data_IF_944862836176
#
_entry.id   IF_944862836176
#
_cell.length_a   1.000
_cell.length_b   1.000
_cell.length_c   1.000
_cell.angle_alpha   90.00
_cell.angle_beta   90.00
_cell.angle_gamma   90.00
#
_symmetry.space_group_name_H-M   'P 1'
#
loop_
_entity.id
_entity.type
_entity.pdbx_description
1 polymer ?
#
# COMPACT_ATOMS: atom_id res chain seq x y z
N UNK A 1 12.08 -19.18 -5.31
CA UNK A 1 10.55 -18.18 -5.12
C UNK A 1 10.58 -17.22 -4.15
N UNK A 2 10.13 -16.23 -4.36
CA UNK A 2 10.28 -14.97 -3.80
C UNK A 2 9.41 -14.81 -2.83
N UNK A 3 10.09 -14.52 -1.22
CA UNK A 3 9.29 -14.31 -0.33
C UNK A 3 8.02 -13.08 -0.77
N UNK A 4 6.79 -13.33 -0.94
CA UNK A 4 5.91 -12.49 -0.69
C UNK A 4 6.55 -11.54 0.33
N UNK A 5 7.05 -10.69 0.99
CA UNK A 5 7.26 -9.71 2.02
C UNK A 5 5.57 -9.35 2.10
N UNK A 6 4.61 -9.64 2.89
CA UNK A 6 3.30 -8.45 2.59
C UNK A 6 4.08 -7.54 3.54
N UNK A 7 4.32 -6.30 2.55
CA UNK A 7 4.66 -5.15 2.85
C UNK A 7 2.84 -4.70 3.55
N UNK A 8 2.49 -4.07 4.80
CA UNK A 8 1.64 -3.27 4.27
C UNK A 8 1.36 -2.56 3.61
N UNK A 9 0.96 -3.60 2.15
CA UNK A 9 0.19 -2.72 0.89
C UNK A 9 -1.34 -1.98 1.13
N UNK A 10 -1.11 -0.55 1.87
CA UNK A 10 -2.21 0.04 2.59
C UNK A 10 -3.15 -0.01 1.16
N UNK A 11 -3.80 -1.52 1.22
CA UNK A 11 -5.28 -0.93 -0.30
C UNK A 11 -6.13 -0.44 -0.18
N UNK A 12 -6.23 0.91 0.85
CA UNK A 12 -7.04 1.55 1.08
C UNK A 12 -6.71 3.15 -0.42
N UNK A 13 -5.35 2.89 -0.94
CA UNK A 13 -5.52 3.64 -2.05
C UNK A 13 -6.21 4.23 -3.10
N UNK A 14 -7.26 4.09 -2.81
CA UNK A 14 -8.88 3.86 -4.01
C UNK A 14 -9.51 5.22 -3.29
N UNK A 15 -8.84 6.49 -3.76
CA UNK A 15 -9.40 8.10 -3.87
C UNK A 15 -9.52 8.09 -5.35
N UNK A 16 -10.75 7.81 -5.39
CA UNK A 16 -11.59 8.31 -6.69
C UNK A 16 -11.85 10.02 -6.82
N UNK A 17 -11.30 10.63 -5.69
CA UNK A 17 -10.68 12.10 -5.98
C UNK A 17 -9.34 12.05 -6.72
N UNK A 18 -9.97 12.63 -8.48
CA UNK A 18 -8.88 13.00 -9.62
C UNK A 18 -7.71 13.05 -9.28
N UNK A 19 -7.04 12.41 -9.00
CA UNK A 19 -5.29 13.02 -9.08
C UNK A 19 -4.88 13.30 -10.33
N UNK A 20 -5.47 14.44 -10.24
CA UNK A 20 -4.59 14.97 -11.42
C UNK A 20 -3.22 14.64 -10.85
N UNK A 21 -2.66 14.18 -11.72
CA UNK A 21 -1.10 13.77 -11.55
C UNK A 21 -0.05 15.12 -12.11
N UNK A 22 -0.20 16.45 -11.44
CA UNK A 22 0.34 16.97 -11.51
C UNK A 22 1.84 16.67 -11.99
N UNK A 23 2.06 16.27 -13.09
CA UNK A 23 3.79 15.88 -13.84
C UNK A 23 4.28 17.48 -14.04
N UNK A 24 5.23 17.65 -13.09
CA UNK A 24 6.66 18.92 -13.63
C UNK A 24 6.72 19.15 -15.06
N UNK A 25 6.00 19.99 -15.87
CA UNK A 25 6.54 19.89 -17.70
C UNK A 25 7.83 19.99 -17.34
N UNK A 26 8.79 18.72 -17.78
CA UNK A 26 10.23 18.61 -17.55
C UNK A 26 10.63 19.53 -18.72
N UNK A 27 11.26 20.32 -18.13
CA UNK A 27 12.15 21.45 -19.15
C UNK A 27 12.84 21.03 -20.41
N UNK A 28 13.08 21.93 -21.56
CA UNK A 28 13.30 21.26 -22.24
C UNK A 28 14.77 20.62 -22.33
N UNK A 29 15.05 19.42 -22.63
CA UNK A 29 16.55 18.73 -23.00
C UNK A 29 17.94 19.07 -22.92
N UNK A 30 17.34 20.43 -23.39
CA UNK A 30 19.19 20.89 -23.72
C UNK A 30 18.79 22.55 -23.01
N UNK A 31 17.85 22.87 -21.62
CA UNK A 31 17.95 24.38 -21.27
C UNK A 31 18.90 23.89 -19.53
N UNK A 32 19.86 24.70 -19.46
CA UNK A 32 20.68 25.19 -18.53
C UNK A 32 19.56 24.52 -16.93
N UNK A 33 19.84 23.58 -16.37
CA UNK A 33 18.95 23.38 -14.57
C UNK A 33 19.36 24.61 -13.90
N UNK A 34 18.58 25.63 -13.81
CA UNK A 34 18.60 26.62 -12.81
C UNK A 34 17.61 26.30 -11.50
N UNK A 35 18.54 26.51 -10.71
CA UNK A 35 17.77 26.52 -9.14
C UNK A 35 16.19 27.42 -9.59
N UNK A 36 15.39 27.19 -10.16
CA UNK A 36 14.14 27.94 -9.82
C UNK A 36 13.83 28.02 -8.42
N UNK A 37 13.38 28.69 -7.65
CA UNK A 37 12.92 28.62 -6.60
C UNK A 37 11.32 27.76 -6.63
N UNK A 38 11.44 26.24 -5.83
CA UNK A 38 10.11 25.79 -6.12
C UNK A 38 8.97 26.73 -5.80
N UNK A 39 7.97 26.69 -6.56
CA UNK A 39 6.84 27.75 -6.13
C UNK A 39 6.09 26.82 -4.81
N UNK A 40 6.12 27.36 -3.58
CA UNK A 40 6.07 26.98 -2.02
C UNK A 40 4.51 26.79 -2.34
N UNK A 41 3.62 27.63 -3.30
CA UNK A 41 2.16 27.59 -3.85
C UNK A 41 2.09 26.29 -3.94
N UNK A 42 3.11 25.70 -4.98
CA UNK A 42 2.36 24.22 -5.82
C UNK A 42 2.84 23.27 -5.16
N UNK A 43 3.78 23.48 -3.95
CA UNK A 43 4.15 22.37 -2.76
C UNK A 43 3.11 22.52 -1.84
N UNK A 44 2.37 23.46 -1.34
CA UNK A 44 1.34 23.00 -0.64
C UNK A 44 -0.14 22.04 -1.27
N UNK A 45 0.17 22.67 -2.20
CA UNK A 45 -1.21 21.98 -3.27
C UNK A 45 -1.03 20.34 -3.22
N UNK A 46 0.50 19.98 -3.47
CA UNK A 46 0.57 18.57 -3.66
C UNK A 46 0.90 17.88 -2.32
N UNK A 47 1.29 18.70 -1.20
CA UNK A 47 1.07 18.09 0.42
C UNK A 47 -0.30 18.13 0.60
N UNK A 48 -1.42 19.05 0.10
CA UNK A 48 -2.56 18.86 0.75
C UNK A 48 -3.01 17.46 0.10
N UNK A 49 -2.94 17.56 -1.55
CA UNK A 49 -3.57 16.31 -2.33
C UNK A 49 -2.89 15.06 -2.06
N UNK A 50 -1.68 14.93 -1.30
CA UNK A 50 -1.45 13.19 -0.87
C UNK A 50 -1.44 13.04 0.39
N UNK A 51 -2.75 14.63 1.36
CA UNK A 51 -2.85 13.87 3.02
C UNK A 51 -3.92 12.53 2.33
N UNK A 52 -4.08 11.70 3.17
CA UNK A 52 -4.94 10.80 3.20
C UNK A 52 -6.57 11.58 3.94
N UNK A 53 -7.42 10.48 3.63
CA UNK A 53 -8.92 11.20 3.56
C UNK A 53 -9.37 11.80 4.39
N UNK A 54 -9.21 10.84 6.07
CA UNK A 54 -9.61 11.10 6.91
C UNK A 54 -8.84 12.04 7.64
N UNK A 55 -7.37 12.73 7.06
CA UNK A 55 -6.98 13.99 7.44
C UNK A 55 -8.01 14.85 6.84
N UNK A 56 -8.36 14.74 5.74
CA UNK A 56 -8.70 15.95 4.72
C UNK A 56 -10.30 16.17 4.79
N UNK A 57 -11.33 15.15 5.28
CA UNK A 57 -12.21 15.58 5.40
C UNK A 57 -12.83 14.78 7.21
N UNK A 58 -13.71 15.03 7.81
CA UNK A 58 -14.30 15.14 9.28
C UNK A 58 -14.99 13.55 8.95
N UNK A 59 -15.68 13.32 7.77
CA UNK A 59 -16.46 12.35 7.34
C UNK A 59 -16.34 11.46 5.98
N UNK A 60 -16.42 10.32 5.75
CA UNK A 60 -16.77 10.27 4.27
C UNK A 60 -17.24 10.69 3.72
N UNK A 61 -17.01 11.13 2.40
CA UNK A 61 -17.82 11.88 1.45
C UNK A 61 -18.67 10.86 0.25
N UNK A 62 -17.81 9.83 0.53
CA UNK A 62 -18.65 8.64 -0.71
C UNK A 62 -18.31 7.66 -0.31
N UNK A 63 -19.80 6.46 -0.36
CA UNK A 63 -19.39 5.65 -0.18
C UNK A 63 -18.58 3.86 0.08
N UNK A 64 -18.15 3.93 -1.52
CA UNK A 64 -16.42 3.10 -1.22
C UNK A 64 -15.13 4.05 -0.06
N UNK A 65 -15.35 5.42 0.44
CA UNK A 65 -14.63 5.77 1.70
C UNK A 65 -15.07 5.19 2.98
N UNK A 66 -16.39 4.76 3.13
CA UNK A 66 -16.73 4.58 4.25
C UNK A 66 -16.37 3.00 4.28
N UNK A 67 -16.15 2.04 3.68
CA UNK A 67 -15.36 0.81 3.71
C UNK A 67 -14.11 0.70 4.35
N UNK A 68 -13.06 1.65 3.99
CA UNK A 68 -11.81 2.28 4.82
C UNK A 68 -11.94 3.66 5.76
N UNK A 69 -12.81 4.58 6.49
CA UNK A 69 -12.83 5.02 6.71
C UNK A 69 -12.50 5.10 8.42
N UNK A 70 -12.31 3.94 8.76
CA UNK A 70 -12.05 3.79 9.96
C UNK A 70 -11.07 2.61 9.73
N UNK A 71 -9.68 2.40 9.78
CA UNK A 71 -8.76 1.47 9.50
C UNK A 71 -8.25 1.33 10.53
N UNK A 72 -8.70 1.69 11.81
CA UNK A 72 -8.34 1.12 13.26
C UNK A 72 -8.97 0.05 13.69
N UNK A 73 -8.22 -1.59 14.54
CA UNK A 73 -9.62 -2.00 14.65
C UNK A 73 -10.49 -1.84 15.81
N UNK A 74 -11.37 -2.03 16.16
CA UNK A 74 -12.77 -1.17 16.82
C UNK A 74 -12.09 -1.71 18.52
N UNK A 75 -11.36 -2.88 18.56
CA UNK A 75 -11.04 -3.36 19.52
C UNK A 75 -9.03 -3.66 19.63
N UNK A 76 -8.36 -3.67 20.64
CA UNK A 76 -7.14 -3.58 20.25
C UNK A 76 -6.95 -4.83 20.63
N UNK A 77 -6.28 -5.83 19.25
CA UNK A 77 -6.24 -6.85 19.40
C UNK A 77 -5.01 -7.74 20.53
N UNK A 78 -4.72 -8.26 21.40
CA UNK A 78 -4.00 -8.69 22.04
C UNK A 78 -3.32 -10.45 21.25
N UNK A 79 -2.01 -10.02 21.28
CA UNK A 79 -1.89 -11.10 20.01
C UNK A 79 -0.82 -12.73 21.29
N UNK A 80 -1.46 -12.22 22.81
CA UNK A 80 -0.71 -13.17 23.79
C UNK A 80 -2.00 -13.89 23.98
N UNK A 81 -3.01 -13.32 24.23
CA UNK A 81 -4.49 -14.07 24.34
C UNK A 81 -4.84 -14.99 23.45
N UNK A 82 -4.77 -16.16 23.67
CA UNK A 82 -5.35 -17.22 23.10
C UNK A 82 -6.38 -17.23 22.59
N UNK A 83 -7.57 -16.62 23.72
CA UNK A 83 -8.82 -16.76 23.36
C UNK A 83 -9.00 -16.30 21.88
N UNK A 84 -8.76 -15.31 21.95
CA UNK A 84 -8.72 -14.44 20.16
C UNK A 84 -7.76 -14.16 19.32
N UNK A 85 -6.62 -14.91 19.56
CA UNK A 85 -5.52 -14.76 18.78
C UNK A 85 -5.23 -16.08 18.52
N UNK A 86 -5.46 -16.38 17.21
CA UNK A 86 -5.57 -17.61 16.21
C UNK A 86 -5.01 -17.88 15.10
N UNK A 87 -3.74 -17.49 15.06
CA UNK A 87 -3.30 -17.25 13.36
C UNK A 87 -2.72 -18.79 13.05
N UNK A 88 -2.74 -18.96 11.83
CA UNK A 88 -2.38 -19.98 11.05
C UNK A 88 -1.41 -20.21 11.11
N UNK A 89 -0.44 -21.37 11.72
CA UNK A 89 0.76 -21.66 11.48
C UNK A 89 1.18 -22.34 10.81
N UNK A 90 2.59 -22.65 9.69
CA UNK A 90 2.63 -23.53 9.25
C UNK A 90 3.84 -25.03 9.76
N UNK A 91 2.77 -25.88 10.04
CA UNK A 91 3.62 -27.01 10.45
C UNK A 91 4.81 -27.56 9.61
N UNK A 92 5.48 -28.16 10.11
CA UNK A 92 6.70 -28.73 9.50
C UNK A 92 6.21 -29.54 8.19
N UNK A 93 4.73 -30.17 8.54
CA UNK A 93 4.54 -30.97 7.17
C UNK A 93 4.27 -30.07 6.37
N UNK A 94 3.58 -29.41 6.44
CA UNK A 94 3.06 -28.07 5.81
C UNK A 94 4.41 -27.37 4.80
N UNK A 95 5.01 -26.81 5.31
CA UNK A 95 6.30 -26.52 5.15
C UNK A 95 7.22 -27.82 4.00
N UNK A 96 7.42 -28.86 4.46
CA UNK A 96 7.67 -30.20 3.47
C UNK A 96 6.98 -30.65 2.61
N UNK A 97 5.37 -30.36 2.44
CA UNK A 97 4.77 -30.01 1.30
C UNK A 97 4.76 -29.13 0.40
N UNK A 98 5.08 -27.82 0.56
CA UNK A 98 5.11 -26.76 0.15
C UNK A 98 6.10 -26.63 -0.51
N UNK A 99 7.85 -27.11 -0.09
CA UNK A 99 8.81 -27.09 -0.90
C UNK A 99 9.02 -28.11 -1.94
N UNK A 100 8.42 -29.40 -1.84
CA UNK A 100 8.32 -30.62 -2.63
C UNK A 100 7.54 -30.41 -3.81
N UNK A 101 6.30 -29.19 -3.41
CA UNK A 101 5.12 -28.71 -4.44
C UNK A 101 6.16 -28.14 -5.59
N UNK A 102 6.81 -26.76 -5.14
CA UNK A 102 7.74 -26.33 -5.77
C UNK A 102 8.87 -26.84 -6.68
N UNK A 103 9.28 -27.86 -6.02
CA UNK A 103 10.66 -29.02 -6.69
C UNK A 103 9.75 -29.39 -8.32
N UNK A 104 8.67 -29.90 -8.14
CA UNK A 104 7.57 -30.38 -8.92
C UNK A 104 7.31 -29.28 -10.06
N UNK A 105 6.71 -28.41 -9.49
CA UNK A 105 6.38 -27.63 -10.43
C UNK A 105 8.06 -26.81 -11.60
N UNK A 106 9.25 -26.45 -10.56
CA UNK A 106 10.14 -26.28 -11.00
C UNK A 106 10.87 -27.38 -12.04
N UNK A 107 10.80 -28.51 -11.59
CA UNK A 107 11.20 -29.82 -13.23
C UNK A 107 10.01 -29.09 -14.12
N UNK A 108 8.59 -29.22 -13.95
CA UNK A 108 7.90 -29.64 -15.09
C UNK A 108 7.99 -27.86 -16.10
N UNK A 109 8.70 -26.74 -15.53
CA UNK A 109 9.07 -25.77 -16.10
C UNK A 109 10.44 -26.42 -16.87
N UNK A 110 11.65 -26.95 -16.47
CA UNK A 110 12.39 -27.25 -17.24
C UNK A 110 12.45 -28.23 -18.21
N UNK A 111 11.18 -28.96 -18.32
CA UNK A 111 10.98 -30.00 -19.24
C UNK A 111 10.42 -29.77 -20.70
#
# INVERSE_FOLDING_TARGET
>A
MESIHLRNVNIFHFSLVRRTIVCPLASKPNAEQREEEEDKHFLEVLNRAALEPTKKYLESETENQEYGWISLPLMDMDRSDARFYHPNVACEMTKFMEQMWKQKEQRRLNA
#
